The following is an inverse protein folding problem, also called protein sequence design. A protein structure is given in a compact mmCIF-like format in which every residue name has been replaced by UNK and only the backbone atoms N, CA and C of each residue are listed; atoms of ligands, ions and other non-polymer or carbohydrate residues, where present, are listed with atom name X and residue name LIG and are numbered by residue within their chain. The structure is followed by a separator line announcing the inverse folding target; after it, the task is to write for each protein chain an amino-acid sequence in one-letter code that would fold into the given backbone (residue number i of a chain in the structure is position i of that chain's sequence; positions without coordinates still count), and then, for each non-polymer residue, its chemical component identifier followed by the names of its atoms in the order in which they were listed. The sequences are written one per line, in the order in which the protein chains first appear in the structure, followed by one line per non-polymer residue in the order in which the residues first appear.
data_IF_390705329769
#
_entry.id   IF_390705329769
#
_cell.length_a   1.000
_cell.length_b   1.000
_cell.length_c   1.000
_cell.angle_alpha   90.00
_cell.angle_beta   90.00
_cell.angle_gamma   90.00
#
_symmetry.space_group_name_H-M   'P 1'
#
loop_
_entity.id
_entity.type
_entity.pdbx_description
1 polymer ?
#
# COMPACT_ATOMS: atom_id res chain seq x y z
N UNK A 1 -44.72 21.01 12.96
CA UNK A 1 -43.49 21.33 13.03
C UNK A 1 -42.52 20.00 12.60
N UNK A 2 -42.35 19.28 11.83
CA UNK A 2 -41.70 18.46 11.73
C UNK A 2 -39.85 18.22 11.08
N UNK A 3 -39.35 17.99 12.26
CA UNK A 3 -38.20 18.44 11.90
C UNK A 3 -37.20 17.21 10.97
N UNK A 4 -36.87 17.61 10.20
CA UNK A 4 -36.04 16.48 9.39
C UNK A 4 -34.91 15.64 10.21
N UNK A 5 -35.02 14.41 9.60
CA UNK A 5 -34.39 13.41 10.60
C UNK A 5 -32.86 13.56 9.76
N UNK A 6 -31.71 13.89 10.14
CA UNK A 6 -30.51 13.99 9.42
C UNK A 6 -29.89 12.62 9.98
N UNK A 7 -29.34 11.53 8.67
CA UNK A 7 -28.96 10.80 8.45
C UNK A 7 -27.55 10.66 9.05
N UNK A 8 -26.59 9.86 10.14
CA UNK A 8 -25.43 9.74 10.16
C UNK A 8 -24.85 9.38 9.07
N UNK A 9 -23.59 10.09 7.85
CA UNK A 9 -23.56 9.19 7.39
C UNK A 9 -22.07 9.04 8.07
N UNK A 10 -21.92 7.77 7.64
CA UNK A 10 -20.54 6.68 8.03
C UNK A 10 -19.87 7.22 7.42
N UNK A 11 -18.34 8.23 7.82
CA UNK A 11 -17.46 8.48 6.74
C UNK A 11 -16.29 7.48 8.32
N UNK A 12 -16.37 6.27 7.44
CA UNK A 12 -15.04 5.37 7.68
C UNK A 12 -13.61 5.76 7.59
N UNK A 13 -12.99 7.02 8.51
CA UNK A 13 -11.77 7.45 8.32
C UNK A 13 -10.74 6.46 8.53
N UNK A 14 -10.30 5.09 8.53
CA UNK A 14 -9.56 4.16 8.88
C UNK A 14 -8.30 5.36 8.11
N UNK A 15 -6.98 4.85 9.63
CA UNK A 15 -6.10 5.58 9.13
C UNK A 15 -5.56 4.20 8.08
N UNK A 16 -4.67 4.78 7.32
CA UNK A 16 -4.17 3.95 5.42
C UNK A 16 -3.36 3.04 6.60
N UNK A 17 -2.95 1.87 6.44
CA UNK A 17 -1.56 1.03 6.91
C UNK A 17 -0.43 1.43 6.15
N UNK A 18 0.52 1.00 6.71
CA UNK A 18 1.52 1.39 6.19
C UNK A 18 2.17 1.19 4.50
N UNK A 19 2.20 1.45 3.62
CA UNK A 19 1.93 1.65 1.98
C UNK A 19 2.44 0.20 1.90
N UNK A 20 2.05 -0.56 0.72
CA UNK A 20 2.32 -1.63 0.48
C UNK A 20 2.85 -1.79 -1.03
N UNK A 21 4.30 -1.99 -1.52
CA UNK A 21 4.91 -2.01 -2.73
C UNK A 21 3.85 -2.91 -3.46
N UNK A 22 3.66 -1.65 -4.73
CA UNK A 22 2.56 -2.43 -5.67
C UNK A 22 2.81 -3.67 -6.55
N UNK A 23 2.83 -4.70 -6.23
CA UNK A 23 3.11 -5.97 -7.36
C UNK A 23 2.03 -6.17 -8.25
N UNK A 24 3.01 -6.15 -9.57
CA UNK A 24 2.44 -5.90 -10.92
C UNK A 24 1.96 -7.36 -11.06
N UNK A 25 0.55 -7.93 -11.07
CA UNK A 25 0.00 -8.63 -11.57
C UNK A 25 0.11 -10.04 -11.10
N UNK A 26 -0.72 -11.24 -11.25
CA UNK A 26 -0.59 -12.45 -11.57
C UNK A 26 -2.28 -12.95 -10.95
N UNK A 27 -3.14 -13.29 -11.81
CA UNK A 27 -4.28 -14.34 -11.82
C UNK A 27 -5.05 -14.77 -10.81
N UNK A 28 -6.19 -14.25 -10.58
CA UNK A 28 -7.00 -14.98 -9.49
C UNK A 28 -7.48 -16.86 -10.16
N UNK A 29 -7.36 -17.30 -9.14
CA UNK A 29 -7.91 -18.72 -8.79
C UNK A 29 -8.96 -18.92 -7.68
N UNK A 30 -10.21 -19.15 -8.13
CA UNK A 30 -11.04 -18.88 -7.05
C UNK A 30 -10.76 -20.48 -6.80
N UNK A 31 -11.16 -20.53 -5.42
CA UNK A 31 -11.36 -21.93 -4.60
C UNK A 31 -12.24 -21.74 -3.47
N UNK A 32 -13.62 -22.83 -3.52
CA UNK A 32 -14.46 -22.67 -2.70
C UNK A 32 -14.61 -23.50 -1.24
N UNK A 33 -15.57 -23.05 -0.96
CA UNK A 33 -16.00 -23.71 1.10
C UNK A 33 -14.41 -23.79 1.75
N UNK A 34 -14.68 -23.69 2.99
CA UNK A 34 -16.20 -24.30 3.93
C UNK A 34 -15.67 -23.11 5.49
N UNK A 35 -16.69 -22.70 5.87
CA UNK A 35 -16.47 -22.18 7.56
C UNK A 35 -15.81 -22.94 8.46
N UNK A 36 -14.95 -22.45 8.91
CA UNK A 36 -14.03 -22.56 10.20
C UNK A 36 -13.05 -21.77 10.12
N UNK A 37 -13.78 -20.37 10.70
CA UNK A 37 -12.79 -18.73 10.82
C UNK A 37 -12.53 -18.92 12.61
N UNK A 38 -11.62 -18.92 13.07
CA UNK A 38 -10.58 -19.05 14.49
C UNK A 38 -9.32 -19.13 14.84
N UNK A 39 -9.22 -20.62 13.55
CA UNK A 39 -7.74 -21.26 14.33
C UNK A 39 -6.57 -20.72 13.54
N UNK A 40 -6.58 -20.40 12.69
CA UNK A 40 -5.50 -20.22 11.74
C UNK A 40 -4.41 -18.81 11.83
N UNK A 41 -5.03 -17.77 12.40
CA UNK A 41 -4.09 -16.83 13.53
C UNK A 41 -3.65 -16.84 14.41
N UNK A 42 -4.47 -17.54 15.06
CA UNK A 42 -3.56 -18.28 16.46
C UNK A 42 -1.90 -19.13 16.31
N UNK A 43 -2.25 -20.47 15.24
CA UNK A 43 -1.07 -20.95 14.79
C UNK A 43 0.33 -20.64 14.39
N UNK A 44 -0.08 -19.32 13.42
CA UNK A 44 1.20 -18.25 13.22
C UNK A 44 1.65 -17.60 14.20
N UNK A 45 1.04 -17.22 15.39
CA UNK A 45 1.64 -16.19 16.58
C UNK A 45 2.54 -17.51 17.27
N UNK A 46 1.96 -18.78 17.56
CA UNK A 46 3.13 -19.29 18.09
C UNK A 46 4.13 -20.36 17.84
N UNK A 47 4.34 -20.66 16.72
CA UNK A 47 5.32 -20.72 16.10
C UNK A 47 6.36 -19.34 16.01
N UNK A 48 6.47 -18.04 16.58
CA UNK A 48 7.42 -16.48 16.31
C UNK A 48 7.37 -16.44 17.56
N UNK A 49 7.41 -17.29 19.07
CA UNK A 49 7.02 -17.07 20.80
C UNK A 49 8.06 -17.83 21.23
N UNK A 50 8.82 -19.11 20.71
CA UNK A 50 9.76 -20.13 21.06
C UNK A 50 11.16 -19.73 20.88
N UNK A 51 11.64 -18.54 19.99
CA UNK A 51 12.61 -18.58 19.70
C UNK A 51 13.37 -17.98 21.34
N UNK A 52 12.98 -17.49 21.68
CA UNK A 52 13.87 -16.29 22.84
C UNK A 52 13.55 -16.93 24.79
N UNK A 53 13.88 -18.27 24.35
CA UNK A 53 13.38 -18.96 25.53
C UNK A 53 14.36 -19.85 25.90
N UNK A 54 15.82 -19.49 25.16
CA UNK A 54 16.91 -20.55 25.03
C UNK A 54 18.09 -20.23 25.41
N UNK A 55 18.25 -19.31 26.48
CA UNK A 55 19.56 -18.62 27.00
C UNK A 55 19.12 -17.71 28.43
N UNK A 56 19.13 -18.72 29.24
CA UNK A 56 19.61 -18.01 30.69
C UNK A 56 19.52 -19.79 31.74
N UNK A 57 20.37 -20.13 31.12
CA UNK A 57 21.10 -21.08 32.43
C UNK A 57 22.55 -21.04 32.43
N UNK A 58 22.95 -19.92 33.45
CA UNK A 58 24.34 -19.95 34.47
C UNK A 58 24.29 -20.45 35.34
N UNK A 59 25.73 -21.40 35.62
CA UNK A 59 26.06 -22.54 36.34
C UNK A 59 26.05 -21.94 38.20
N UNK A 60 25.61 -22.68 38.90
CA UNK A 60 25.93 -23.10 39.74
C UNK A 60 27.32 -23.10 40.57
N UNK A 61 28.37 -22.14 41.40
CA UNK A 61 29.19 -22.63 42.37
C UNK A 61 29.54 -21.08 43.60
N UNK A 62 29.36 -21.12 43.86
CA UNK A 62 30.14 -20.61 45.50
C UNK A 62 30.17 -21.83 46.83
N UNK A 63 31.39 -22.01 47.19
CA UNK A 63 32.32 -22.71 47.83
C UNK A 63 32.19 -21.75 48.93
N UNK A 64 32.06 -22.48 50.33
CA UNK A 64 32.49 -20.93 51.26
C UNK A 64 34.34 -20.69 51.59
N UNK A 65 33.72 -19.37 52.50
CA UNK A 65 35.49 -19.44 53.32
C UNK A 65 35.91 -20.07 54.36
N UNK A 66 37.38 -20.12 53.88
CA UNK A 66 38.64 -20.72 55.07
C UNK A 66 39.89 -20.23 55.10
N UNK A 67 39.56 -18.97 55.69
CA UNK A 67 41.50 -18.42 55.99
C UNK A 67 42.30 -19.62 56.70
N UNK A 68 43.45 -19.78 56.81
CA UNK A 68 44.34 -19.81 57.21
C UNK A 68 45.88 -19.72 57.00
N UNK A 69 46.82 -18.76 57.01
CA UNK A 69 48.24 -18.54 57.69
C UNK A 69 49.29 -19.57 57.38
N UNK A 70 50.40 -18.70 56.95
CA UNK A 70 51.37 -18.74 56.67
C UNK A 70 52.55 -19.93 56.14
N UNK A 71 53.54 -19.70 55.58
CA UNK A 71 54.92 -19.59 55.51
C UNK A 71 55.51 -20.78 54.75
N UNK A 72 56.07 -20.59 53.81
CA UNK A 72 57.47 -20.72 53.34
C UNK A 72 58.43 -21.78 53.77
N UNK A 73 58.58 -22.73 52.34
CA UNK A 73 60.11 -22.96 52.13
C UNK A 73 60.02 -24.06 50.83
N UNK A 74 60.56 -23.89 49.87
CA UNK A 74 61.93 -23.82 49.64
C UNK A 74 62.17 -23.82 48.34
N UNK A 75 63.56 -23.28 48.21
CA UNK A 75 63.69 -22.31 46.97
C UNK A 75 64.59 -23.09 45.96
N UNK A 76 64.09 -24.54 46.26
CA UNK A 76 64.31 -25.60 44.54
C UNK A 76 63.39 -26.54 43.72
N UNK A 77 62.11 -26.39 44.64
CA UNK A 77 60.59 -26.29 43.70
C UNK A 77 60.66 -25.02 42.82
N UNK A 78 61.40 -23.62 43.39
CA UNK A 78 60.19 -22.08 42.79
C UNK A 78 60.60 -22.44 41.29
N UNK A 79 62.20 -23.04 40.67
CA UNK A 79 62.18 -23.24 39.31
C UNK A 79 61.87 -24.30 38.99
N UNK A 80 61.40 -25.18 38.96
CA UNK A 80 60.42 -26.34 38.37
C UNK A 80 58.85 -25.41 38.24
N UNK A 81 58.80 -25.15 39.52
CA UNK A 81 56.93 -24.80 39.81
C UNK A 81 57.17 -23.21 38.71
N UNK A 82 57.83 -22.52 38.86
CA UNK A 82 57.61 -21.44 37.74
C UNK A 82 57.91 -21.71 36.19
N UNK A 83 58.39 -22.93 35.80
CA UNK A 83 58.34 -23.44 34.44
C UNK A 83 57.14 -24.37 34.59
N UNK A 84 56.68 -24.99 35.58
CA UNK A 84 54.95 -25.55 35.57
C UNK A 84 54.19 -24.46 35.73
N UNK A 85 54.50 -23.91 36.18
CA UNK A 85 53.22 -22.13 36.22
C UNK A 85 53.31 -21.76 34.81
N UNK A 86 54.61 -21.21 34.21
CA UNK A 86 54.71 -20.75 32.90
C UNK A 86 53.82 -21.55 32.15
N UNK A 87 54.14 -23.48 32.49
CA UNK A 87 53.33 -24.00 31.20
C UNK A 87 51.85 -24.00 31.28
N UNK A 88 51.61 -23.97 32.65
CA UNK A 88 50.00 -24.03 32.70
C UNK A 88 49.16 -22.61 32.35
N UNK A 89 50.45 -21.55 32.29
CA UNK A 89 49.33 -20.26 31.66
C UNK A 89 49.99 -19.82 30.06
N UNK A 90 50.81 -20.96 29.55
CA UNK A 90 50.94 -21.11 28.47
C UNK A 90 49.61 -21.83 28.06
N UNK A 91 49.23 -22.68 28.66
CA UNK A 91 48.26 -23.88 28.06
C UNK A 91 46.50 -23.60 28.70
N UNK A 92 46.80 -22.17 29.42
CA UNK A 92 45.57 -21.70 29.81
C UNK A 92 45.35 -20.35 28.75
N UNK A 93 46.23 -19.61 28.29
CA UNK A 93 46.13 -18.87 26.91
C UNK A 93 45.73 -19.98 25.96
N UNK A 94 46.65 -20.98 25.94
CA UNK A 94 46.11 -21.98 24.38
C UNK A 94 44.67 -21.99 24.45
N UNK A 95 43.82 -22.90 26.01
CA UNK A 95 42.51 -22.66 26.34
C UNK A 95 41.60 -21.40 25.89
N UNK A 96 42.10 -20.55 26.28
CA UNK A 96 41.05 -19.37 26.43
C UNK A 96 41.34 -18.80 24.71
N UNK A 97 42.54 -18.85 23.32
CA UNK A 97 42.45 -19.16 22.14
C UNK A 97 41.70 -20.12 21.74
N UNK A 98 41.67 -21.26 22.33
CA UNK A 98 40.74 -22.25 21.96
C UNK A 98 39.00 -21.49 21.95
N UNK A 99 38.89 -20.97 22.92
CA UNK A 99 37.36 -20.32 23.61
C UNK A 99 37.31 -19.44 22.18
N UNK A 100 37.78 -18.23 22.52
CA UNK A 100 37.61 -17.23 21.32
C UNK A 100 37.88 -17.91 20.21
N UNK A 101 37.99 -18.51 19.67
CA UNK A 101 38.63 -19.76 18.03
C UNK A 101 36.71 -20.09 18.03
N UNK A 102 36.52 -20.26 19.06
CA UNK A 102 35.28 -21.12 19.10
C UNK A 102 34.06 -20.25 18.85
N UNK A 103 34.00 -19.29 19.93
CA UNK A 103 32.93 -18.31 19.99
C UNK A 103 33.23 -17.34 18.43
N UNK A 104 34.16 -16.96 17.65
CA UNK A 104 34.32 -16.31 16.33
C UNK A 104 33.49 -17.26 16.05
N UNK A 105 33.50 -18.84 15.63
CA UNK A 105 33.48 -19.52 14.28
C UNK A 105 31.72 -19.75 14.54
N UNK A 106 31.15 -19.52 15.99
CA UNK A 106 29.43 -19.61 16.34
C UNK A 106 29.67 -18.40 16.13
N UNK A 107 29.81 -17.01 15.74
CA UNK A 107 29.32 -15.88 15.61
C UNK A 107 29.91 -15.54 14.35
N UNK A 108 30.59 -15.80 13.44
CA UNK A 108 30.39 -16.24 11.93
C UNK A 108 29.23 -16.91 11.41
N UNK A 109 29.04 -17.93 12.09
CA UNK A 109 28.10 -18.97 11.79
C UNK A 109 26.28 -18.35 11.71
N UNK A 110 26.53 -17.98 13.46
CA UNK A 110 24.97 -17.42 13.29
C UNK A 110 24.87 -15.78 12.38
N UNK A 111 26.06 -14.94 12.14
CA UNK A 111 25.65 -14.17 11.13
C UNK A 111 25.76 -14.01 9.36
N UNK A 112 26.28 -14.89 9.00
CA UNK A 112 25.80 -16.08 7.73
C UNK A 112 24.42 -16.45 7.91
N UNK A 113 24.18 -17.11 8.77
CA UNK A 113 22.86 -17.68 9.04
C UNK A 113 21.47 -16.48 8.99
N UNK A 114 21.77 -15.46 9.36
CA UNK A 114 20.98 -14.45 10.00
C UNK A 114 20.98 -13.68 8.05
N UNK A 115 22.20 -13.33 7.88
CA UNK A 115 22.31 -12.71 6.31
C UNK A 115 21.91 -13.47 5.18
N UNK A 116 21.86 -15.08 5.50
CA UNK A 116 20.55 -16.16 4.27
C UNK A 116 19.09 -16.01 4.70
N UNK A 117 19.10 -15.76 6.10
CA UNK A 117 17.18 -15.86 6.61
C UNK A 117 17.12 -14.58 5.60
N UNK A 118 18.08 -13.51 6.10
CA UNK A 118 17.49 -11.85 5.25
C UNK A 118 16.93 -11.58 3.95
N UNK A 119 18.35 -12.84 3.20
CA UNK A 119 18.23 -12.81 1.73
C UNK A 119 16.59 -13.41 0.95
N UNK A 120 16.55 -14.62 2.11
CA UNK A 120 15.65 -15.76 1.81
C UNK A 120 14.08 -14.88 2.06
N UNK A 121 13.91 -13.92 3.01
CA UNK A 121 13.01 -12.40 3.20
C UNK A 121 12.14 -12.32 1.78
N UNK A 122 10.87 -12.31 1.24
CA UNK A 122 10.71 -11.34 0.65
C UNK A 122 11.06 -9.91 0.95
N UNK A 123 10.96 -9.17 -0.13
CA UNK A 123 11.86 -7.79 0.45
C UNK A 123 10.08 -6.89 1.13
N UNK A 124 9.23 -7.52 0.94
CA UNK A 124 7.89 -6.78 1.78
C UNK A 124 7.53 -7.53 2.76
N UNK A 125 8.56 -8.57 3.37
CA UNK A 125 8.24 -8.95 4.77
C UNK A 125 8.04 -8.27 6.34
N UNK A 126 9.17 -6.95 6.00
CA UNK A 126 8.78 -5.98 7.08
C UNK A 126 7.58 -5.43 7.13
N UNK A 127 7.00 -4.83 5.84
CA UNK A 127 6.13 -3.99 5.71
C UNK A 127 4.78 -5.01 5.94
N UNK A 128 4.72 -6.06 5.87
CA UNK A 128 4.10 -7.57 6.60
C UNK A 128 4.10 -7.45 8.23
N UNK A 129 5.28 -7.43 8.41
CA UNK A 129 5.21 -7.55 9.81
C UNK A 129 4.62 -6.55 10.31
N UNK A 130 4.92 -4.94 10.28
CA UNK A 130 4.50 -4.16 10.46
C UNK A 130 3.23 -3.40 10.47
N UNK A 131 2.50 -4.20 9.53
CA UNK A 131 1.11 -4.00 9.30
C UNK A 131 0.33 -4.63 10.24
N UNK A 132 0.89 -6.08 10.92
CA UNK A 132 0.28 -7.19 11.81
C UNK A 132 0.66 -6.41 13.28
N UNK A 133 1.45 -5.81 13.12
CA UNK A 133 1.88 -5.42 14.35
C UNK A 133 0.92 -4.22 14.93
N UNK A 134 0.39 -3.54 13.66
CA UNK A 134 -0.50 -2.58 13.49
C UNK A 134 -1.89 -2.30 13.91
N UNK A 135 -2.01 -3.95 13.44
CA UNK A 135 -3.55 -4.65 13.03
C UNK A 135 -3.58 -4.83 14.63
N UNK A 136 -2.57 -5.41 15.32
CA UNK A 136 -2.98 -6.31 16.86
C UNK A 136 -2.98 -5.01 17.84
N UNK A 137 -2.53 -3.57 17.65
CA UNK A 137 -2.05 -3.02 18.07
C UNK A 137 -3.84 -2.38 17.95
N UNK A 138 -4.19 -1.98 17.07
CA UNK A 138 -5.79 -1.50 16.79
C UNK A 138 -6.65 -2.48 17.55
N UNK A 139 -6.58 -3.51 17.47
CA UNK A 139 -7.63 -4.40 18.70
C UNK A 139 -7.28 -4.69 19.85
N UNK A 140 -5.98 -4.17 19.95
CA UNK A 140 -6.21 -4.08 21.79
C UNK A 140 -6.78 -2.75 22.00
N UNK A 141 -6.06 -1.70 21.49
CA UNK A 141 -6.98 -0.62 21.74
C UNK A 141 -8.43 -0.69 21.71
N UNK A 142 -9.35 -1.25 21.04
CA UNK A 142 -10.56 -1.86 20.54
C UNK A 142 -10.97 -2.49 21.94
N UNK A 143 -10.15 -3.37 22.26
CA UNK A 143 -10.53 -4.33 23.39
C UNK A 143 -10.56 -3.34 24.72
N UNK A 144 -9.72 -2.44 24.42
CA UNK A 144 -9.49 -1.53 26.21
C UNK A 144 -10.26 -0.84 26.13
N UNK A 145 -10.92 0.37 24.81
CA UNK A 145 -12.27 0.80 24.61
C UNK A 145 -13.67 0.39 24.71
N UNK A 146 -13.65 -0.98 24.80
CA UNK A 146 -15.32 -1.96 25.03
C UNK A 146 -15.53 -2.03 26.50
N UNK A 147 -13.89 -2.27 27.46
CA UNK A 147 -13.72 -2.75 28.97
C UNK A 147 -14.30 -1.32 29.36
N UNK A 148 -13.32 -0.34 28.71
CA UNK A 148 -13.68 0.92 29.10
C UNK A 148 -15.28 1.74 29.09
N UNK A 149 -16.18 0.81 28.24
CA UNK A 149 -18.03 1.25 28.20
C UNK A 149 -17.94 2.29 26.97
N UNK A 150 -16.50 2.65 26.04
CA UNK A 150 -16.26 3.81 25.32
C UNK A 150 -16.39 3.02 23.85
N UNK A 151 -17.06 4.15 22.62
CA UNK A 151 -16.74 3.67 21.63
C UNK A 151 -15.45 4.32 20.86
N UNK A 152 -14.75 3.28 20.51
CA UNK A 152 -13.98 2.97 19.51
C UNK A 152 -13.18 4.17 18.74
N UNK A 153 -14.17 4.05 18.03
CA UNK A 153 -14.25 5.52 16.71
C UNK A 153 -14.14 6.63 17.26
N UNK A 154 -14.89 6.99 18.61
CA UNK A 154 -15.19 8.77 19.29
C UNK A 154 -14.07 8.54 19.37
N UNK A 155 -13.14 8.03 20.26
CA UNK A 155 -11.98 8.10 20.99
C UNK A 155 -11.08 8.42 19.75
N UNK A 156 -11.16 7.41 19.04
CA UNK A 156 -9.92 7.55 17.40
C UNK A 156 -9.99 8.74 17.14
N UNK A 157 -11.67 9.76 16.97
CA UNK A 157 -11.64 10.55 16.15
C UNK A 157 -11.09 11.78 17.39
N UNK A 158 -11.14 11.82 18.78
CA UNK A 158 -10.21 12.83 19.38
C UNK A 158 -9.34 12.64 19.33
N UNK A 159 -8.59 12.14 19.08
CA UNK A 159 -6.53 11.34 18.33
C UNK A 159 -6.41 12.10 17.48
N UNK A 160 -7.23 12.84 16.75
CA UNK A 160 -6.91 13.30 15.50
C UNK A 160 -6.67 14.61 15.92
N UNK A 161 -5.41 15.38 15.13
CA UNK A 161 -5.12 16.64 15.49
C UNK A 161 -5.75 17.25 13.48
N UNK A 162 -5.98 18.41 14.48
CA UNK A 162 -6.56 19.44 13.55
C UNK A 162 -5.97 19.35 11.82
N UNK A 163 -3.92 19.26 12.64
CA UNK A 163 -2.90 19.26 11.12
C UNK A 163 -3.21 17.60 10.63
N UNK A 164 -3.46 17.05 11.13
CA UNK A 164 -3.47 15.96 10.72
C UNK A 164 -5.07 15.59 9.73
N UNK A 165 -5.70 16.14 10.35
CA UNK A 165 -6.94 15.56 9.67
C UNK A 165 -7.14 17.06 8.43
N UNK A 166 -6.10 18.01 8.22
CA UNK A 166 -5.79 18.70 7.09
C UNK A 166 -5.18 18.11 6.21
N UNK A 167 -3.98 17.49 6.15
CA UNK A 167 -2.69 16.23 5.72
C UNK A 167 -3.66 15.17 5.28
N UNK A 168 -4.90 14.44 5.62
CA UNK A 168 -5.98 13.80 5.06
C UNK A 168 -6.69 14.51 4.32
N UNK A 169 -7.17 15.15 4.88
CA UNK A 169 -8.22 15.89 3.35
C UNK A 169 -6.85 16.26 2.36
N UNK A 170 -6.22 16.75 2.09
CA UNK A 170 -5.28 17.46 1.36
C UNK A 170 -4.78 16.08 0.58
N UNK A 171 -4.56 14.76 1.12
CA UNK A 171 -4.32 13.47 0.43
C UNK A 171 -5.97 12.57 -0.02
N UNK A 172 -6.67 13.28 0.68
CA UNK A 172 -7.92 12.54 -0.09
C UNK A 172 -8.08 12.63 -1.76
N UNK A 173 -7.88 11.80 -2.42
CA UNK A 173 -8.17 12.09 -3.86
C UNK A 173 -9.66 12.35 -4.22
N UNK A 174 -9.58 13.63 -4.81
CA UNK A 174 -10.69 14.74 -5.49
C UNK A 174 -11.21 13.86 -6.61
N UNK A 175 -12.38 12.97 -6.35
CA UNK A 175 -13.46 11.86 -6.97
C UNK A 175 -14.01 12.91 -8.24
N UNK A 176 -13.57 12.75 -9.08
CA UNK A 176 -14.70 13.02 -10.47
C UNK A 176 -15.80 12.00 -10.92
N UNK A 177 -16.43 11.57 -10.62
CA UNK A 177 -17.05 10.01 -11.11
C UNK A 177 -17.47 11.03 -12.52
N UNK A 178 -18.41 10.05 -13.28
CA UNK A 178 -19.40 9.76 -14.60
C UNK A 178 -20.37 10.01 -14.08
N UNK A 179 -21.48 10.78 -14.22
CA UNK A 179 -22.76 10.83 -13.61
C UNK A 179 -23.80 10.16 -14.64
N UNK A 180 -23.29 9.77 -15.81
CA UNK A 180 -24.03 9.73 -17.51
C UNK A 180 -23.74 10.53 -18.47
N UNK A 181 -24.48 10.49 -19.48
CA UNK A 181 -24.76 11.46 -20.07
C UNK A 181 -25.89 12.20 -20.04
N UNK A 182 -26.02 13.56 -20.01
CA UNK A 182 -27.21 14.48 -19.75
C UNK A 182 -27.24 15.04 -20.94
N UNK A 183 -26.41 15.89 -21.37
CA UNK A 183 -26.42 16.98 -22.71
C UNK A 183 -25.48 17.38 -22.81
N UNK A 184 -25.04 17.50 -24.02
CA UNK A 184 -23.51 17.86 -25.48
C UNK A 184 -22.45 19.11 -24.29
N UNK A 185 -23.83 19.99 -23.98
CA UNK A 185 -23.02 21.11 -23.49
C UNK A 185 -22.64 20.77 -21.47
N UNK A 186 -22.79 20.62 -21.17
CA UNK A 186 -22.38 19.78 -19.77
C UNK A 186 -20.93 18.22 -20.34
N UNK A 187 -21.28 17.50 -21.17
CA UNK A 187 -20.20 16.84 -21.54
C UNK A 187 -19.13 17.99 -22.10
N UNK A 188 -19.43 18.42 -22.67
CA UNK A 188 -18.26 19.71 -23.27
C UNK A 188 -17.99 20.29 -22.20
N UNK A 189 -18.56 21.14 -21.47
CA UNK A 189 -18.41 21.85 -19.93
C UNK A 189 -16.66 20.74 -19.21
N UNK A 190 -17.36 19.51 -18.75
CA UNK A 190 -16.56 18.90 -17.91
C UNK A 190 -15.68 18.20 -18.89
N UNK A 191 -15.63 18.49 -20.36
CA UNK A 191 -14.40 18.39 -21.13
C UNK A 191 -13.25 19.33 -20.90
N UNK A 192 -13.91 20.41 -21.00
CA UNK A 192 -12.85 22.22 -21.01
C UNK A 192 -12.61 22.09 -19.85
N UNK A 193 -13.33 21.78 -18.28
CA UNK A 193 -12.48 22.15 -17.17
C UNK A 193 -11.55 21.09 -17.17
N UNK A 194 -11.33 20.04 -17.44
CA UNK A 194 -10.30 19.03 -17.63
C UNK A 194 -8.88 19.35 -18.38
N UNK A 195 -9.58 20.04 -19.85
CA UNK A 195 -8.61 20.54 -20.38
C UNK A 195 -7.61 21.50 -19.77
N UNK A 196 -8.20 22.87 -18.99
CA UNK A 196 -7.88 24.04 -18.75
C UNK A 196 -7.04 23.50 -17.33
N UNK A 197 -7.51 22.51 -16.67
CA UNK A 197 -6.56 21.92 -15.79
C UNK A 197 -5.36 21.39 -15.83
N UNK A 198 -5.29 20.57 -17.05
CA UNK A 198 -4.20 19.65 -18.22
C UNK A 198 -3.22 21.27 -18.14
N UNK A 199 -3.28 22.09 -18.44
CA UNK A 199 -2.73 23.70 -19.32
C UNK A 199 -1.85 23.66 -18.61
N UNK A 200 -0.40 23.76 -18.42
CA UNK A 200 0.41 24.56 -17.80
C UNK A 200 0.93 25.89 -18.14
N UNK A 201 0.84 26.95 -17.72
CA UNK A 201 0.94 28.16 -18.70
C UNK A 201 2.71 28.76 -18.25
N UNK A 202 3.32 28.69 -19.23
CA UNK A 202 4.99 29.61 -19.15
C UNK A 202 5.04 30.52 -18.79
N UNK A 203 5.57 31.13 -17.69
CA UNK A 203 5.38 32.06 -17.24
C UNK A 203 6.19 33.34 -17.63
N UNK A 204 7.25 33.31 -18.23
CA UNK A 204 8.95 33.50 -18.50
C UNK A 204 8.31 33.79 -19.91
N UNK A 205 7.76 33.33 -20.73
CA UNK A 205 7.35 33.86 -22.03
C UNK A 205 5.62 34.61 -22.05
N UNK A 206 5.23 34.47 -21.11
CA UNK A 206 4.00 35.17 -20.91
C UNK A 206 4.32 36.71 -20.33
N UNK A 207 5.80 37.08 -19.77
CA UNK A 207 6.15 38.03 -19.02
C UNK A 207 7.12 38.85 -20.16
N UNK A 208 7.68 38.12 -21.09
CA UNK A 208 8.51 38.88 -22.33
C UNK A 208 6.86 39.48 -23.25
N UNK A 209 6.21 38.47 -23.68
CA UNK A 209 4.57 39.22 -24.12
C UNK A 209 4.44 40.31 -23.72
N UNK A 210 4.47 40.22 -22.56
CA UNK A 210 3.60 41.28 -21.92
C UNK A 210 4.92 42.88 -21.67
N UNK A 211 5.89 42.67 -21.55
CA UNK A 211 7.01 43.81 -21.70
C UNK A 211 6.82 44.22 -23.34
N UNK A 212 6.80 43.39 -24.47
CA UNK A 212 6.62 43.77 -25.03
C UNK A 212 5.53 44.45 -25.81
N UNK A 213 3.91 43.69 -25.08
CA UNK A 213 2.72 44.50 -25.85
C UNK A 213 2.61 45.81 -24.86
N UNK A 214 3.04 46.13 -24.17
CA UNK A 214 2.71 46.89 -22.88
C UNK A 214 1.71 47.10 -22.64
N UNK A 215 0.83 48.63 -22.90
CA UNK A 215 -0.51 48.60 -22.41
C UNK A 215 -1.32 47.87 -23.22
N UNK A 216 -1.01 47.47 -24.65
CA UNK A 216 -1.89 46.78 -25.38
C UNK A 216 -2.17 45.22 -25.22
N UNK A 217 -1.35 44.98 -24.22
CA UNK A 217 -1.74 43.56 -23.73
C UNK A 217 -2.75 42.97 -23.08
N UNK A 218 -3.58 44.18 -22.90
CA UNK A 218 -4.63 43.99 -21.84
C UNK A 218 -6.02 44.49 -23.17
N UNK A 219 -6.50 44.01 -24.01
CA UNK A 219 -7.31 44.44 -25.13
C UNK A 219 -8.48 43.84 -24.66
N UNK A 220 -9.42 45.39 -24.99
CA UNK A 220 -10.93 45.84 -24.65
C UNK A 220 -11.70 44.69 -26.11
N UNK A 221 -13.06 44.53 -26.34
CA UNK A 221 -13.35 43.95 -27.27
C UNK A 221 -12.90 44.37 -28.78
N UNK A 222 -12.88 45.69 -28.85
CA UNK A 222 -12.70 46.72 -29.86
C UNK A 222 -11.43 46.66 -30.24
N UNK A 223 -10.08 46.36 -29.35
CA UNK A 223 -8.91 46.71 -29.73
C UNK A 223 -8.19 46.06 -30.87
N UNK A 224 -7.80 46.94 -31.58
CA UNK A 224 -7.60 46.69 -33.08
C UNK A 224 -6.12 45.66 -33.25
N UNK A 225 -5.52 44.88 -32.02
CA UNK A 225 -4.51 44.27 -31.93
C UNK A 225 -4.78 42.63 -32.39
N UNK A 226 -6.45 42.72 -33.14
CA UNK A 226 -7.00 41.24 -33.41
C UNK A 226 -6.14 41.13 -35.49
N UNK A 227 -5.21 40.10 -35.27
CA UNK A 227 -5.16 39.22 -36.42
C UNK A 227 -3.65 39.46 -36.78
N UNK A 228 -2.57 39.98 -35.96
CA UNK A 228 -1.19 40.23 -35.90
C UNK A 228 -0.82 39.17 -35.62
N UNK A 229 -1.20 38.66 -34.92
CA UNK A 229 -0.47 37.46 -34.00
C UNK A 229 0.09 36.31 -34.75
N UNK A 230 1.62 36.25 -35.06
CA UNK A 230 2.19 34.86 -36.01
C UNK A 230 2.59 34.18 -34.77
N UNK A 231 1.78 32.64 -34.00
CA UNK A 231 2.69 32.27 -32.84
C UNK A 231 3.81 31.49 -33.76
N UNK A 232 4.67 31.11 -32.94
CA UNK A 232 6.15 30.55 -32.79
C UNK A 232 5.90 29.07 -33.22
N UNK A 233 6.28 28.24 -33.96
CA UNK A 233 6.24 26.72 -34.75
C UNK A 233 6.05 26.13 -33.45
N UNK A 234 6.78 26.24 -32.14
CA UNK A 234 6.72 25.62 -30.89
C UNK A 234 4.97 25.61 -30.54
N UNK A 235 4.56 26.72 -30.40
CA UNK A 235 3.41 26.84 -29.95
C UNK A 235 2.46 25.93 -30.96
N UNK A 236 2.86 26.19 -32.04
CA UNK A 236 1.67 24.92 -32.81
C UNK A 236 1.85 23.66 -32.68
N UNK A 237 3.00 22.91 -32.39
CA UNK A 237 3.52 21.97 -31.82
C UNK A 237 2.68 21.15 -30.97
N UNK A 238 2.62 22.34 -29.89
CA UNK A 238 2.22 22.02 -28.83
C UNK A 238 0.94 21.68 -28.79
N UNK A 239 0.15 22.69 -29.60
CA UNK A 239 -0.95 22.74 -29.82
C UNK A 239 -1.82 21.35 -30.58
N UNK A 240 -0.93 21.06 -31.65
CA UNK A 240 -1.17 19.94 -32.28
C UNK A 240 -1.22 18.56 -31.65
N UNK A 241 -0.43 18.93 -30.77
CA UNK A 241 0.16 17.39 -29.93
C UNK A 241 -1.43 17.27 -28.45
N UNK A 242 -1.87 18.24 -28.76
CA UNK A 242 -2.91 18.52 -27.06
C UNK A 242 -4.21 18.16 -27.96
N UNK A 243 -4.12 18.41 -29.26
CA UNK A 243 -5.41 18.35 -30.24
C UNK A 243 -5.30 16.79 -30.47
N UNK A 244 -4.07 15.88 -31.50
CA UNK A 244 -3.84 14.52 -31.21
C UNK A 244 -4.50 13.44 -30.13
N UNK A 245 -3.67 14.25 -28.37
CA UNK A 245 -4.29 13.39 -27.34
C UNK A 245 -5.96 13.64 -27.37
N UNK A 246 -6.59 14.86 -27.41
CA UNK A 246 -7.93 15.18 -27.52
C UNK A 246 -8.44 14.20 -28.46
N UNK A 247 -7.97 13.99 -29.65
CA UNK A 247 -8.31 12.77 -30.78
C UNK A 247 -8.24 11.19 -30.59
N UNK A 248 -7.40 10.93 -29.71
CA UNK A 248 -7.53 9.49 -29.45
C UNK A 248 -8.10 9.43 -27.94
N UNK A 249 -8.45 10.27 -27.07
CA UNK A 249 -9.11 10.32 -25.82
C UNK A 249 -10.62 9.84 -26.32
N UNK A 250 -11.25 10.68 -27.24
CA UNK A 250 -12.58 11.05 -28.37
C UNK A 250 -12.74 9.22 -28.39
N UNK A 251 -11.81 8.81 -29.44
CA UNK A 251 -11.72 7.71 -30.00
C UNK A 251 -11.88 6.35 -28.77
N UNK A 252 -11.26 6.30 -27.39
CA UNK A 252 -11.69 5.38 -26.46
C UNK A 252 -12.59 5.76 -25.32
N UNK A 253 -14.00 6.48 -26.15
CA UNK A 253 -14.66 7.27 -25.21
C UNK A 253 -15.96 5.36 -25.42
N UNK A 254 -16.31 5.04 -26.29
CA UNK A 254 -16.53 3.35 -26.38
C UNK A 254 -15.98 2.49 -26.20
N UNK A 255 -15.75 1.86 -25.41
CA UNK A 255 -14.39 0.86 -24.93
C UNK A 255 -15.27 -0.91 -25.44
N UNK A 256 -14.91 -1.53 -26.09
CA UNK A 256 -15.60 -2.94 -26.66
C UNK A 256 -15.19 -3.61 -25.37
N UNK A 257 -16.42 -4.48 -24.95
CA UNK A 257 -16.49 -5.51 -24.04
C UNK A 257 -15.76 -6.56 -24.75
N UNK A 258 -15.32 -7.52 -23.68
CA UNK A 258 -14.78 -8.71 -23.92
C UNK A 258 -15.77 -9.59 -24.81
N UNK A 259 -15.56 -10.40 -25.48
CA UNK A 259 -16.28 -11.39 -26.34
C UNK A 259 -16.60 -12.79 -25.13
N UNK A 260 -17.69 -13.63 -25.08
CA UNK A 260 -17.24 -14.46 -23.98
C UNK A 260 -17.95 -15.41 -25.59
N UNK A 261 -17.29 -16.53 -25.25
CA UNK A 261 -17.85 -17.75 -26.44
C UNK A 261 -18.41 -18.51 -25.85
N UNK A 262 -18.62 -19.34 -24.67
CA UNK A 262 -19.34 -19.71 -24.07
C UNK A 262 -21.12 -19.10 -23.68
N UNK A 263 -21.33 -18.18 -24.15
CA UNK A 263 -22.78 -17.45 -24.19
C UNK A 263 -23.71 -18.14 -25.34
N UNK A 264 -24.95 -18.26 -25.12
CA UNK A 264 -26.04 -18.35 -26.37
C UNK A 264 -26.26 -17.42 -27.46
N UNK A 265 -25.60 -18.18 -27.94
CA UNK A 265 -25.89 -17.09 -29.79
C UNK A 265 -27.13 -17.01 -29.99
N UNK A 266 -27.60 -15.79 -29.91
CA UNK A 266 -28.85 -15.44 -30.27
C UNK A 266 -28.88 -14.46 -31.44
N UNK A 267 -27.71 -14.90 -32.23
CA UNK A 267 -27.46 -14.57 -33.69
C UNK A 267 -27.15 -14.83 -34.69
N UNK A 268 -27.60 -14.56 -35.68
CA UNK A 268 -26.68 -14.69 -37.17
C UNK A 268 -25.65 -14.12 -37.75
N UNK A 269 -25.29 -12.35 -37.55
CA UNK A 269 -24.52 -11.59 -37.64
C UNK A 269 -24.34 -10.69 -37.29
N UNK A 270 -22.63 -9.47 -37.00
CA UNK A 270 -22.43 -8.63 -36.07
C UNK A 270 -23.81 -7.69 -36.08
N UNK A 271 -24.45 -7.19 -37.01
CA UNK A 271 -25.63 -6.67 -37.06
C UNK A 271 -26.35 -6.94 -36.10
N UNK A 272 -27.14 -7.99 -36.23
CA UNK A 272 -27.73 -8.50 -35.76
C UNK A 272 -27.66 -8.90 -34.20
N UNK A 273 -26.61 -9.08 -33.99
CA UNK A 273 -25.75 -9.21 -32.48
C UNK A 273 -26.20 -7.46 -31.85
N UNK A 274 -26.00 -6.50 -32.51
CA UNK A 274 -25.99 -5.47 -31.85
C UNK A 274 -27.44 -4.73 -31.69
N UNK A 275 -28.22 -5.63 -33.14
CA UNK A 275 -29.84 -4.88 -32.62
C UNK A 275 -30.12 -5.97 -31.27
N UNK A 276 -30.09 -7.32 -30.93
CA UNK A 276 -30.43 -8.08 -29.55
C UNK A 276 -30.13 -7.30 -28.60
N UNK A 277 -28.54 -6.82 -28.58
CA UNK A 277 -28.21 -6.31 -27.65
C UNK A 277 -28.93 -5.01 -27.68
N UNK A 278 -29.62 -4.72 -28.39
CA UNK A 278 -29.79 -2.99 -28.02
C UNK A 278 -31.29 -3.70 -27.31
N UNK A 279 -32.33 -4.59 -28.19
CA UNK A 279 -33.49 -4.55 -27.65
C UNK A 279 -33.51 -5.20 -26.15
N UNK A 280 -32.12 -6.23 -25.84
CA UNK A 280 -32.21 -5.90 -24.16
C UNK A 280 -32.00 -5.53 -23.45
N UNK A 281 -31.31 -4.07 -23.71
CA UNK A 281 -30.99 -3.07 -23.13
C UNK A 281 -32.94 -2.34 -22.55
N UNK A 282 -33.49 -2.18 -23.74
CA UNK A 282 -34.64 -1.98 -23.66
C UNK A 282 -35.71 -2.99 -22.87
N UNK A 283 -35.78 -3.85 -23.41
CA UNK A 283 -37.21 -4.85 -23.41
C UNK A 283 -36.52 -6.04 -22.08
N UNK A 284 -35.24 -6.14 -21.92
CA UNK A 284 -34.78 -7.38 -20.92
C UNK A 284 -35.61 -6.99 -19.39
N UNK A 285 -35.73 -5.78 -19.08
CA UNK A 285 -36.19 -5.96 -17.60
C UNK A 285 -37.80 -6.74 -17.89
N UNK A 286 -38.37 -6.11 -19.00
CA UNK A 286 -39.69 -6.39 -18.98
C UNK A 286 -40.09 -8.05 -19.15
N UNK A 287 -39.15 -8.36 -19.95
CA UNK A 287 -39.07 -9.54 -21.05
C UNK A 287 -38.81 -10.75 -19.80
N UNK A 288 -38.18 -10.83 -18.70
CA UNK A 288 -37.30 -11.35 -18.01
C UNK A 288 -37.75 -12.81 -17.53
N UNK A 289 -39.07 -12.44 -17.08
CA UNK A 289 -39.87 -13.78 -16.84
C UNK A 289 -40.44 -14.72 -17.96
N UNK A 290 -40.65 -14.04 -19.33
CA UNK A 290 -41.09 -14.74 -20.55
C UNK A 290 -39.47 -15.85 -20.63
N UNK A 291 -38.02 -14.97 -20.98
CA UNK A 291 -36.95 -15.56 -20.76
C UNK A 291 -36.65 -16.78 -19.74
N UNK A 292 -37.13 -16.37 -18.48
CA UNK A 292 -36.68 -17.38 -17.43
C UNK A 292 -38.24 -19.29 -17.83
N UNK A 293 -39.23 -18.40 -18.41
CA UNK A 293 -39.89 -19.65 -18.95
C UNK A 293 -39.46 -20.67 -20.35
N UNK A 294 -38.76 -19.69 -21.06
CA UNK A 294 -38.54 -20.22 -21.80
C UNK A 294 -36.91 -21.18 -21.31
N UNK A 295 -35.90 -20.28 -20.65
CA UNK A 295 -34.68 -21.68 -20.03
C UNK A 295 -35.03 -23.23 -19.20
N UNK A 296 -36.56 -22.25 -18.44
CA UNK A 296 -37.54 -23.46 -18.09
C UNK A 296 -37.77 -24.91 -19.00
N UNK A 297 -37.81 -24.61 -20.46
CA UNK A 297 -38.62 -25.07 -20.99
C UNK A 297 -40.45 -25.43 -21.73
N UNK A 298 -40.75 -23.34 -21.24
CA UNK A 298 -42.05 -23.10 -21.41
C UNK A 298 -43.09 -23.91 -20.65
N UNK A 299 -42.92 -24.50 -19.55
CA UNK A 299 -43.37 -25.00 -18.86
C UNK A 299 -43.70 -23.42 -17.72
N UNK A 300 -45.16 -23.08 -17.43
CA UNK A 300 -45.68 -22.16 -16.69
C UNK A 300 -45.63 -22.25 -15.09
#
# INVERSE_FOLDING_TARGET
MVSPNIEPCSNVNDFAPPPTPRDRGLFSFASSMTSRGGSRKQEVLDVYRDEEKMATTVDTGASEDGTMVSNTSDSLMTAEEAAAQKREERLRKFRELHLKRNEARKLNHQEVVEEDKRLKLPTNWEAKKARLEWELKVEEKKKECLLKGEDYERVKLLEVSAEDAERFERKKKKRNPDLGFSDYAAAQLRQYQRLTKQIKPDLEKYEKLREESGEDFFPTSNSLLHGTHVPSKEGVDKMVSDLEKQIQKREKYSRRRSYNDDADIDYINERNAKFNKKAERFYGKYTAEIKQNLERGTAV
#
